data_IF_939679300631
#
_entry.id   IF_939679300631
#
_cell.length_a   1.000
_cell.length_b   1.000
_cell.length_c   1.000
_cell.angle_alpha   90.00
_cell.angle_beta   90.00
_cell.angle_gamma   90.00
#
_symmetry.space_group_name_H-M   'P 1'
#
loop_
_entity.id
_entity.type
_entity.pdbx_description
1 polymer ?
#
# COMPACT_ATOMS: atom_id res chain seq x y z
N UNK A 1 -17.21 36.22 54.85
CA UNK A 1 -17.79 35.48 55.85
C UNK A 1 -17.18 33.94 55.82
N UNK A 2 -16.22 33.94 57.19
CA UNK A 2 -15.46 32.82 57.74
C UNK A 2 -16.09 31.53 58.54
N UNK A 3 -15.51 30.24 57.54
CA UNK A 3 -15.79 29.22 59.25
C UNK A 3 -14.27 28.52 58.64
N UNK A 4 -13.56 28.24 59.30
CA UNK A 4 -12.91 27.57 60.25
C UNK A 4 -12.32 26.27 60.30
N UNK A 5 -11.48 25.89 60.19
CA UNK A 5 -10.23 24.87 60.36
C UNK A 5 -10.95 23.81 61.54
N UNK A 6 -10.69 22.85 61.44
CA UNK A 6 -10.46 22.03 62.65
C UNK A 6 -9.89 20.20 62.05
N UNK A 7 -9.08 19.86 62.79
CA UNK A 7 -8.08 18.96 63.08
C UNK A 7 -7.47 17.38 63.01
N UNK A 8 -6.81 16.98 62.29
CA UNK A 8 -5.89 15.65 62.81
C UNK A 8 -6.39 14.42 63.66
N UNK A 9 -6.35 13.39 63.08
CA UNK A 9 -5.70 12.15 63.82
C UNK A 9 -4.78 11.47 63.11
N UNK A 10 -3.63 11.13 63.94
CA UNK A 10 -3.02 9.69 63.53
C UNK A 10 -3.52 8.73 64.41
N UNK A 11 -3.76 7.75 63.55
CA UNK A 11 -2.88 6.79 64.32
C UNK A 11 -2.22 5.87 63.83
N UNK A 12 -0.66 5.74 65.09
CA UNK A 12 0.08 4.55 64.47
C UNK A 12 -0.41 2.85 64.75
N UNK A 13 0.58 2.53 63.85
CA UNK A 13 0.29 0.87 64.54
C UNK A 13 1.06 0.26 63.67
N UNK A 14 1.75 -0.52 65.06
CA UNK A 14 3.05 -1.18 65.16
C UNK A 14 3.08 -2.42 63.67
N UNK A 15 4.84 -2.15 63.81
CA UNK A 15 5.26 -3.10 62.96
C UNK A 15 5.36 -4.71 63.40
N UNK A 16 5.06 -5.67 62.61
CA UNK A 16 5.42 -7.49 62.71
C UNK A 16 5.74 -7.92 61.97
N UNK A 17 7.00 -8.09 62.29
CA UNK A 17 8.25 -9.32 61.33
C UNK A 17 7.70 -10.50 61.26
N UNK A 18 7.47 -11.27 60.71
CA UNK A 18 7.90 -12.48 60.43
C UNK A 18 9.28 -13.16 59.45
N UNK A 19 9.61 -14.20 59.74
CA UNK A 19 11.11 -15.02 59.12
C UNK A 19 11.47 -14.57 58.05
N UNK A 20 12.57 -15.05 57.38
CA UNK A 20 13.53 -15.33 56.25
C UNK A 20 13.02 -16.84 55.80
N UNK A 21 12.89 -16.73 55.21
CA UNK A 21 12.96 -18.32 54.42
C UNK A 21 13.41 -18.10 52.86
N UNK A 22 14.56 -18.56 52.83
CA UNK A 22 15.52 -19.15 51.72
C UNK A 22 14.87 -20.21 51.05
N UNK A 23 14.30 -19.69 50.54
CA UNK A 23 14.25 -21.22 48.86
C UNK A 23 15.25 -20.45 47.63
N UNK A 24 15.42 -21.59 47.54
CA UNK A 24 16.35 -21.85 46.22
C UNK A 24 16.03 -21.34 44.90
N UNK A 25 17.17 -21.20 43.76
CA UNK A 25 16.96 -21.19 42.56
C UNK A 25 16.17 -21.86 41.29
N UNK A 26 15.12 -21.41 40.88
CA UNK A 26 14.53 -21.90 39.73
C UNK A 26 14.26 -20.61 38.44
N UNK A 27 15.37 -21.14 37.62
CA UNK A 27 15.23 -20.64 36.30
C UNK A 27 13.73 -19.95 35.71
N UNK A 28 13.81 -18.37 35.54
CA UNK A 28 12.95 -17.66 34.85
C UNK A 28 13.09 -18.27 33.24
N UNK A 29 12.29 -19.67 32.95
CA UNK A 29 12.00 -19.01 31.95
C UNK A 29 11.12 -18.04 30.61
N UNK A 30 12.10 -17.82 29.73
CA UNK A 30 11.24 -17.17 28.63
C UNK A 30 10.36 -17.07 28.54
N UNK A 31 9.35 -16.73 28.73
CA UNK A 31 7.72 -17.46 28.01
C UNK A 31 8.30 -16.50 26.69
N UNK A 32 8.36 -17.48 25.26
CA UNK A 32 8.24 -17.57 24.00
C UNK A 32 6.87 -16.96 23.80
N UNK A 33 6.93 -15.36 23.36
CA UNK A 33 5.99 -14.98 23.07
C UNK A 33 5.48 -15.73 21.57
N UNK A 34 4.47 -16.05 21.40
CA UNK A 34 3.80 -16.82 20.49
C UNK A 34 3.74 -15.60 18.97
N UNK A 35 4.93 -16.59 17.88
CA UNK A 35 5.31 -16.24 16.92
C UNK A 35 3.43 -15.42 16.06
N UNK A 36 3.17 -15.13 15.58
CA UNK A 36 2.06 -14.09 14.94
C UNK A 36 1.53 -15.78 13.91
N UNK A 37 0.71 -15.89 14.22
CA UNK A 37 0.41 -16.86 13.04
C UNK A 37 0.02 -16.22 11.69
N UNK A 38 1.05 -17.10 10.36
CA UNK A 38 0.69 -16.34 9.18
C UNK A 38 -0.91 -15.89 8.68
N UNK A 39 -1.29 -14.78 8.40
CA UNK A 39 -2.59 -14.56 7.83
C UNK A 39 -3.02 -15.94 6.66
N UNK A 40 -3.97 -17.03 6.60
CA UNK A 40 -3.80 -17.35 5.05
C UNK A 40 -4.21 -16.53 3.90
N UNK A 41 -2.74 -16.96 3.18
CA UNK A 41 -3.31 -16.00 1.69
C UNK A 41 -1.56 -16.03 1.57
N UNK A 42 -1.14 -15.93 1.94
CA UNK A 42 0.43 -15.40 1.80
C UNK A 42 1.10 -16.93 1.33
N UNK A 43 1.22 -17.45 0.46
CA UNK A 43 2.32 -18.72 -0.42
C UNK A 43 3.42 -17.50 -0.69
N UNK A 44 4.29 -17.68 0.09
CA UNK A 44 5.89 -17.26 -0.26
C UNK A 44 6.24 -18.33 -1.77
N UNK A 45 5.60 -17.02 -2.53
CA UNK A 45 5.49 -17.58 -3.83
C UNK A 45 6.78 -17.55 -4.62
N UNK A 46 8.29 -18.21 -4.35
CA UNK A 46 9.80 -18.31 -4.85
C UNK A 46 9.30 -16.55 -5.76
N UNK A 47 10.00 -15.83 -5.68
CA UNK A 47 10.24 -14.37 -6.19
C UNK A 47 11.06 -14.68 -7.86
N UNK A 48 10.67 -14.60 -8.65
CA UNK A 48 10.96 -15.23 -10.12
C UNK A 48 12.89 -14.10 -9.71
N UNK A 49 13.53 -15.05 -10.40
CA UNK A 49 15.16 -14.21 -10.44
C UNK A 49 14.66 -12.98 -11.54
N UNK A 50 15.43 -11.82 -11.20
CA UNK A 50 15.24 -10.40 -11.79
C UNK A 50 16.31 -10.83 -13.10
N UNK A 51 16.32 -9.99 -13.77
CA UNK A 51 16.88 -10.36 -15.15
C UNK A 51 18.08 -9.12 -14.63
N UNK A 52 18.99 -9.71 -14.86
CA UNK A 52 21.09 -9.26 -14.43
C UNK A 52 20.95 -7.89 -14.69
N UNK A 53 20.40 -7.28 -16.00
CA UNK A 53 20.07 -5.73 -15.92
C UNK A 53 19.27 -4.65 -14.95
N UNK A 54 18.61 -5.46 -14.19
CA UNK A 54 17.33 -4.67 -13.32
C UNK A 54 18.66 -4.23 -11.86
N UNK A 55 20.13 -4.71 -11.54
CA UNK A 55 20.51 -4.14 -10.10
C UNK A 55 21.04 -2.87 -11.16
N UNK A 56 21.21 -2.52 -12.21
CA UNK A 56 21.05 -0.58 -12.87
C UNK A 56 19.71 0.11 -12.44
N UNK A 57 19.15 -0.57 -12.28
CA UNK A 57 18.06 0.41 -11.85
C UNK A 57 18.08 1.17 -10.74
N UNK A 58 18.00 2.35 -10.52
CA UNK A 58 17.91 2.79 -9.02
C UNK A 58 17.28 4.35 -9.18
N UNK A 59 16.70 4.49 -7.82
CA UNK A 59 16.73 5.77 -6.99
C UNK A 59 17.23 6.04 -5.85
N UNK A 60 16.57 7.94 -6.23
CA UNK A 60 16.98 8.63 -4.98
C UNK A 60 16.26 9.55 -4.12
N UNK A 61 15.84 8.94 -3.12
CA UNK A 61 14.57 10.06 -2.65
C UNK A 61 15.45 11.55 -2.53
N UNK A 62 15.10 12.48 -3.14
CA UNK A 62 15.49 13.82 -3.09
C UNK A 62 14.66 14.83 -2.01
N UNK A 63 13.56 14.47 -1.85
CA UNK A 63 12.80 15.11 -1.02
C UNK A 63 11.38 14.19 -0.64
N UNK A 64 11.10 13.88 0.45
CA UNK A 64 11.33 14.68 1.96
C UNK A 64 13.16 13.75 2.67
N UNK A 65 13.95 14.86 3.14
CA UNK A 65 14.79 14.99 3.63
C UNK A 65 15.04 13.64 4.75
N UNK A 66 16.05 12.81 5.19
CA UNK A 66 15.92 11.70 6.14
C UNK A 66 15.65 12.42 7.77
N UNK A 67 15.04 12.29 8.25
CA UNK A 67 14.67 13.22 9.85
C UNK A 67 13.87 14.18 9.67
N UNK A 68 13.00 14.40 8.22
CA UNK A 68 12.37 15.38 7.88
C UNK A 68 11.21 15.35 9.22
N UNK A 69 10.76 16.62 9.14
CA UNK A 69 9.15 16.73 10.07
C UNK A 69 8.58 17.41 9.45
N UNK A 70 6.77 16.55 9.32
CA UNK A 70 6.12 16.84 8.76
C UNK A 70 4.52 17.03 9.18
N UNK A 71 4.51 18.45 9.22
CA UNK A 71 3.22 19.09 9.52
C UNK A 71 1.91 19.29 8.71
N UNK A 72 1.95 18.87 7.43
CA UNK A 72 0.91 18.90 6.81
C UNK A 72 0.58 17.48 6.61
N UNK A 73 -0.93 16.91 5.93
CA UNK A 73 -1.52 15.49 5.96
C UNK A 73 -1.27 15.07 4.70
N UNK A 74 -0.50 15.76 4.15
CA UNK A 74 0.15 14.69 2.82
C UNK A 74 2.24 14.92 3.11
N UNK A 75 2.36 13.97 2.25
CA UNK A 75 4.19 13.92 2.27
C UNK A 75 4.49 14.16 0.81
N UNK A 76 5.26 15.45 0.20
CA UNK A 76 5.71 15.46 -1.24
C UNK A 76 6.94 15.04 -1.00
N UNK A 77 7.12 13.69 -2.08
CA UNK A 77 7.61 13.12 -2.39
C UNK A 77 8.69 13.60 -3.90
N UNK A 78 9.76 13.75 -3.90
CA UNK A 78 10.67 13.68 -5.05
C UNK A 78 11.63 12.55 -5.40
N UNK A 79 11.24 12.06 -6.46
CA UNK A 79 12.48 11.01 -6.10
C UNK A 79 13.30 11.46 -7.89
N UNK A 80 14.30 10.94 -8.09
CA UNK A 80 15.24 11.03 -9.39
C UNK A 80 15.55 9.21 -9.34
N UNK A 81 16.19 9.35 -10.84
CA UNK A 81 16.64 8.44 -11.43
C UNK A 81 17.80 7.70 -12.36
N UNK A 82 18.12 6.30 -12.04
CA UNK A 82 19.44 6.00 -12.76
C UNK A 82 19.07 4.99 -13.76
N UNK A 83 19.66 4.77 -14.80
CA UNK A 83 19.42 3.08 -15.33
C UNK A 83 18.58 2.78 -15.67
N UNK A 84 17.38 3.82 -15.59
CA UNK A 84 15.96 3.34 -16.38
C UNK A 84 15.25 4.64 -16.64
N UNK A 85 14.27 4.47 -17.45
CA UNK A 85 13.09 5.87 -17.59
C UNK A 85 12.05 5.20 -17.22
N UNK A 86 11.40 5.75 -15.74
CA UNK A 86 10.29 5.74 -15.13
C UNK A 86 8.68 5.73 -16.59
N UNK A 87 8.12 4.96 -16.39
CA UNK A 87 6.49 4.93 -17.56
C UNK A 87 5.64 4.01 -17.00
N UNK A 88 4.69 4.18 -16.87
CA UNK A 88 3.81 3.16 -15.93
C UNK A 88 2.86 2.98 -17.65
N UNK A 89 2.99 2.68 -18.79
CA UNK A 89 3.15 2.84 -19.97
C UNK A 89 2.77 1.19 -20.29
N UNK A 90 4.13 0.82 -19.86
CA UNK A 90 4.42 -0.91 -20.18
C UNK A 90 4.06 -1.36 -18.48
N UNK A 91 3.25 -0.91 -17.64
CA UNK A 91 3.07 -1.71 -16.31
C UNK A 91 1.92 -3.04 -17.06
N UNK A 92 2.14 -3.87 -16.36
CA UNK A 92 1.83 -5.45 -16.24
C UNK A 92 2.14 -6.07 -17.70
N UNK A 93 2.93 -5.40 -18.26
CA UNK A 93 3.85 -6.05 -19.55
C UNK A 93 4.99 -6.92 -19.41
N UNK A 94 5.24 -7.60 -20.25
CA UNK A 94 6.59 -8.19 -20.31
C UNK A 94 8.00 -7.15 -20.11
N UNK A 95 8.75 -7.28 -19.11
CA UNK A 95 10.11 -6.61 -18.99
C UNK A 95 10.95 -5.90 -20.17
N UNK A 96 11.26 -4.91 -19.86
CA UNK A 96 12.03 -3.77 -21.21
C UNK A 96 13.19 -3.62 -20.36
N UNK A 97 14.17 -3.80 -20.73
CA UNK A 97 15.43 -3.42 -20.40
C UNK A 97 15.58 -1.60 -20.30
N UNK A 98 15.87 -1.05 -19.27
CA UNK A 98 15.83 0.38 -19.33
C UNK A 98 14.43 0.92 -18.80
N UNK A 99 13.35 0.69 -18.82
CA UNK A 99 12.35 0.92 -18.05
C UNK A 99 11.36 0.04 -16.89
N UNK A 100 10.72 0.95 -16.60
CA UNK A 100 9.92 0.57 -15.17
C UNK A 100 9.15 1.55 -14.70
N UNK A 101 8.56 1.47 -13.42
CA UNK A 101 8.43 2.81 -12.27
C UNK A 101 9.28 2.97 -11.13
N UNK A 102 8.59 2.67 -10.40
CA UNK A 102 8.48 2.65 -8.54
C UNK A 102 7.65 2.59 -7.46
N UNK A 103 7.71 1.68 -6.82
CA UNK A 103 6.74 1.70 -5.43
C UNK A 103 7.21 2.44 -4.57
N UNK A 104 6.24 2.73 -3.95
CA UNK A 104 6.20 3.55 -2.51
C UNK A 104 5.87 3.17 -1.63
N UNK A 105 5.93 2.79 -0.61
CA UNK A 105 5.64 2.31 0.72
C UNK A 105 5.94 2.86 2.25
N UNK A 106 4.68 3.11 2.74
CA UNK A 106 4.78 3.65 4.34
C UNK A 106 4.69 2.60 5.28
N UNK A 107 5.85 2.48 6.08
CA UNK A 107 5.51 1.42 7.06
C UNK A 107 6.09 0.00 6.55
N UNK A 108 6.56 -0.08 5.55
CA UNK A 108 6.41 -1.62 4.75
C UNK A 108 4.97 -1.80 4.05
N UNK A 109 4.27 -0.84 4.05
CA UNK A 109 2.73 -1.17 3.51
C UNK A 109 2.87 -0.10 1.99
N UNK A 110 2.56 -1.34 0.60
CA UNK A 110 3.11 -0.50 -0.70
C UNK A 110 1.83 0.47 -0.48
N UNK A 111 2.05 1.74 -0.69
CA UNK A 111 0.96 2.72 -0.70
C UNK A 111 0.85 2.68 -2.29
N UNK A 112 1.65 2.81 -3.40
CA UNK A 112 1.08 3.25 -4.46
C UNK A 112 1.93 2.54 -5.36
N UNK A 113 2.19 2.35 -6.87
CA UNK A 113 2.53 2.88 -8.51
C UNK A 113 3.04 4.27 -8.61
N UNK A 114 4.39 4.46 -8.89
CA UNK A 114 4.52 6.31 -9.18
C UNK A 114 5.48 5.81 -10.44
N UNK A 115 5.43 6.98 -11.51
CA UNK A 115 6.25 7.05 -13.05
C UNK A 115 6.29 8.23 -12.90
N UNK A 116 6.18 9.72 -11.99
CA UNK A 116 6.84 10.73 -12.28
C UNK A 116 7.89 11.16 -11.33
N UNK A 117 8.63 11.95 -11.56
CA UNK A 117 9.59 12.38 -10.27
C UNK A 117 8.74 12.79 -9.23
N UNK A 118 7.74 13.36 -9.18
CA UNK A 118 7.19 13.69 -8.19
C UNK A 118 5.74 12.62 -7.71
N UNK A 119 5.58 12.98 -6.46
CA UNK A 119 4.42 12.15 -5.91
C UNK A 119 3.73 13.24 -4.71
N UNK A 120 2.57 12.79 -4.28
CA UNK A 120 2.08 13.15 -3.01
C UNK A 120 1.50 11.48 -2.02
N UNK A 121 1.87 11.77 -1.09
CA UNK A 121 1.51 10.68 -0.26
C UNK A 121 0.85 11.18 1.00
N UNK A 122 -0.66 10.50 1.17
CA UNK A 122 -1.62 10.96 1.62
C UNK A 122 -1.28 10.41 3.22
N UNK A 123 -1.43 10.96 4.25
CA UNK A 123 -1.10 10.98 5.96
C UNK A 123 -2.55 10.59 6.06
N UNK A 124 -3.77 10.02 5.83
CA UNK A 124 -4.94 9.90 6.18
C UNK A 124 -4.98 8.94 6.80
N UNK A 125 -5.10 8.50 8.02
CA UNK A 125 -5.48 7.62 9.20
C UNK A 125 -4.15 7.03 9.41
N UNK A 126 -3.12 7.72 9.44
CA UNK A 126 -1.52 7.84 9.86
C UNK A 126 -1.34 8.34 11.45
N UNK A 127 -1.18 7.97 11.93
CA UNK A 127 -0.94 8.35 13.63
C UNK A 127 0.37 9.50 13.20
N UNK A 128 0.27 10.32 14.71
CA UNK A 128 2.01 10.59 14.48
C UNK A 128 2.87 10.27 15.22
N UNK A 129 4.37 10.76 14.61
CA UNK A 129 5.47 10.28 14.92
C UNK A 129 6.37 9.76 14.08
N UNK A 130 7.39 8.67 14.11
CA UNK A 130 8.34 8.46 13.69
C UNK A 130 8.05 7.35 12.38
N UNK A 131 7.69 7.78 10.85
CA UNK A 131 7.55 6.70 9.95
C UNK A 131 8.30 6.39 8.92
N UNK A 132 8.59 5.45 7.94
CA UNK A 132 9.63 5.29 7.48
C UNK A 132 8.78 5.04 5.81
N UNK A 133 9.65 6.05 5.27
CA UNK A 133 9.12 5.84 3.79
C UNK A 133 9.90 5.36 2.71
N UNK A 134 9.47 4.12 2.07
CA UNK A 134 10.36 3.79 1.62
C UNK A 134 10.28 3.67 -0.07
N UNK A 135 11.00 4.25 -1.05
CA UNK A 135 11.16 3.97 -2.70
C UNK A 135 11.82 2.55 -3.41
N UNK A 136 10.86 2.13 -3.84
CA UNK A 136 11.39 0.89 -4.83
C UNK A 136 11.70 1.06 -5.96
N UNK A 137 12.60 0.83 -6.89
CA UNK A 137 12.42 0.75 -8.17
C UNK A 137 11.70 -0.55 -8.81
N UNK A 138 10.82 -0.59 -9.73
CA UNK A 138 9.83 -2.05 -10.14
C UNK A 138 10.64 -2.19 -11.48
N UNK A 139 10.15 -3.46 -11.58
CA UNK A 139 10.02 -3.52 -13.51
C UNK A 139 8.75 -3.77 -14.00
N UNK A 140 8.36 -3.86 -15.23
CA UNK A 140 6.91 -3.93 -16.20
C UNK A 140 5.92 -4.63 -15.68
N UNK A 141 6.76 -6.16 -14.63
CA UNK A 141 5.76 -6.98 -14.07
C UNK A 141 5.47 -6.70 -12.07
N UNK A 142 5.69 -5.55 -12.27
CA UNK A 142 5.71 -4.84 -11.04
C UNK A 142 7.03 -5.78 -9.84
N UNK A 143 7.60 -6.78 -9.99
CA UNK A 143 9.01 -7.26 -9.61
C UNK A 143 10.03 -6.17 -9.42
N UNK A 144 9.94 -6.14 -7.65
CA UNK A 144 10.92 -5.17 -7.05
C UNK A 144 12.47 -5.42 -7.16
N UNK A 145 13.11 -3.91 -7.22
CA UNK A 145 14.63 -4.24 -7.15
C UNK A 145 15.12 -4.29 -5.80
N UNK A 146 14.79 -4.68 -4.90
CA UNK A 146 14.91 -4.57 -3.78
C UNK A 146 16.04 -4.23 -3.06
N UNK A 147 17.33 -4.43 -3.34
CA UNK A 147 18.81 -4.37 -3.17
C UNK A 147 19.38 -2.59 -3.31
N UNK A 148 18.06 -1.83 -4.57
CA UNK A 148 18.27 -0.47 -4.42
C UNK A 148 16.87 0.14 -4.25
N UNK A 149 16.44 -0.66 -3.02
CA UNK A 149 15.13 0.51 -2.59
C UNK A 149 15.82 1.34 -1.26
N UNK A 150 15.42 2.85 -1.21
CA UNK A 150 15.91 3.58 -0.83
C UNK A 150 14.37 4.03 0.03
N UNK A 151 15.06 4.41 1.85
CA UNK A 151 14.39 4.50 2.76
C UNK A 151 14.85 5.70 3.19
N UNK A 152 13.67 7.02 4.20
CA UNK A 152 14.43 7.95 4.50
C UNK A 152 13.26 7.66 6.15
N UNK A 153 13.39 8.23 6.82
CA UNK A 153 12.96 8.73 8.18
C UNK A 153 11.71 9.51 8.08
N UNK A 154 10.66 9.88 8.22
CA UNK A 154 9.76 11.60 8.71
C UNK A 154 9.41 11.18 9.97
N UNK A 155 9.57 12.43 10.57
CA UNK A 155 8.51 12.65 11.73
C UNK A 155 7.10 13.40 11.69
N UNK A 156 6.17 12.70 11.71
CA UNK A 156 4.84 13.42 11.03
C UNK A 156 4.34 14.10 12.37
N UNK A 157 4.16 15.31 12.59
CA UNK A 157 3.17 15.53 13.68
C UNK A 157 2.41 17.06 13.13
N UNK A 158 1.43 16.44 12.09
CA UNK A 158 0.22 17.13 11.87
C UNK A 158 -0.24 18.76 12.67
N UNK A 159 -0.06 19.99 12.26
CA UNK A 159 -0.72 21.00 12.46
C UNK A 159 -2.18 20.84 12.83
N UNK A 160 -2.91 20.04 11.83
CA UNK A 160 -4.47 20.00 12.48
C UNK A 160 -4.73 18.86 11.38
N UNK A 161 -4.48 17.73 12.32
CA UNK A 161 -4.56 16.44 12.14
C UNK A 161 -6.06 16.12 11.58
N UNK A 162 -5.95 15.31 10.24
CA UNK A 162 -7.41 14.84 10.16
C UNK A 162 -8.16 13.85 10.60
N UNK A 163 -9.97 14.30 10.89
CA UNK A 163 -10.19 13.24 11.45
C UNK A 163 -10.65 11.68 10.41
N UNK A 164 -10.61 10.62 11.75
CA UNK A 164 -9.99 9.56 11.13
C UNK A 164 -11.16 8.76 10.62
N UNK A 165 -11.18 8.76 8.73
CA UNK A 165 -11.86 7.42 7.90
C UNK A 165 -12.31 6.53 9.04
N UNK A 166 -13.48 6.43 9.73
CA UNK A 166 -13.48 4.97 10.18
C UNK A 166 -15.01 4.15 9.34
N UNK A 167 -14.41 2.77 9.89
CA UNK A 167 -15.48 1.67 8.87
C UNK A 167 -16.80 1.94 8.74
N UNK A 168 -17.44 1.94 7.23
CA UNK A 168 -18.77 2.40 6.70
C UNK A 168 -19.67 1.36 6.61
N UNK A 169 -20.48 1.32 6.54
CA UNK A 169 -21.66 0.36 6.89
C UNK A 169 -22.17 0.85 5.45
N UNK A 170 -21.80 -0.69 4.02
CA UNK A 170 -22.33 -0.36 2.86
C UNK A 170 -22.76 -1.76 2.62
N UNK A 171 -23.88 -1.37 1.13
CA UNK A 171 -24.51 -2.34 0.54
C UNK A 171 -23.18 -3.24 -0.35
N UNK A 172 -24.29 -4.20 -0.55
CA UNK A 172 -23.30 -4.92 -1.44
C UNK A 172 -22.74 -4.44 -2.49
N UNK A 173 -20.77 -4.17 -2.22
CA UNK A 173 -20.38 -3.89 -3.65
C UNK A 173 -20.33 -4.15 -4.81
N UNK A 174 -19.87 -3.57 -5.62
CA UNK A 174 -19.84 -3.63 -7.34
C UNK A 174 -19.35 -3.08 -8.19
N UNK A 175 -18.83 -3.43 -9.03
CA UNK A 175 -17.82 -2.83 -10.02
C UNK A 175 -17.99 -3.02 -11.38
N UNK A 176 -18.24 -2.36 -12.66
CA UNK A 176 -18.88 -2.82 -13.63
C UNK A 176 -17.82 -1.59 -14.94
N UNK A 177 -17.68 -2.49 -15.59
CA UNK A 177 -16.20 -1.97 -17.04
C UNK A 177 -17.27 -0.99 -17.78
N UNK A 178 -17.78 0.18 -18.26
CA UNK A 178 -18.16 1.14 -18.97
C UNK A 178 -17.77 1.12 -20.51
N UNK A 179 -16.53 1.52 -20.38
CA UNK A 179 -15.27 1.47 -21.40
C UNK A 179 -14.08 0.89 -20.92
N UNK A 180 -13.32 -0.21 -22.02
CA UNK A 180 -14.05 -0.23 -23.31
C UNK A 180 -15.07 -1.38 -23.45
N UNK A 181 -15.86 -1.09 -24.22
CA UNK A 181 -16.97 -2.05 -24.52
C UNK A 181 -16.03 -3.27 -25.20
N UNK A 182 -17.09 -4.88 -25.00
CA UNK A 182 -16.93 -5.93 -26.06
C UNK A 182 -16.41 -5.92 -27.23
N UNK A 183 -14.92 -6.08 -27.61
CA UNK A 183 -15.06 -6.33 -28.76
C UNK A 183 -14.17 -5.48 -29.20
N UNK A 184 -13.90 -3.89 -28.50
CA UNK A 184 -13.28 -2.89 -28.61
C UNK A 184 -11.70 -3.39 -29.28
N UNK A 185 -11.15 -2.44 -30.24
CA UNK A 185 -10.20 -2.97 -30.63
C UNK A 185 -8.91 -1.34 -29.48
N UNK A 186 -7.93 -1.93 -29.30
CA UNK A 186 -7.18 -0.72 -28.25
C UNK A 186 -6.21 -0.61 -29.08
N UNK A 187 -5.25 0.47 -29.66
CA UNK A 187 -4.60 0.76 -30.15
C UNK A 187 -4.22 2.47 -29.34
N UNK A 188 -2.96 2.01 -29.03
CA UNK A 188 -2.08 3.59 -28.62
C UNK A 188 -3.03 3.44 -27.18
N UNK A 189 -3.13 5.02 -27.05
CA UNK A 189 -4.16 5.17 -25.86
C UNK A 189 -5.25 4.70 -25.56
N UNK A 190 -5.86 4.33 -24.39
CA UNK A 190 -6.98 3.92 -23.98
C UNK A 190 -7.58 4.05 -22.86
N UNK A 191 -9.05 4.34 -22.66
CA UNK A 191 -9.47 4.52 -21.21
C UNK A 191 -10.29 3.29 -20.60
N UNK A 192 -10.22 3.07 -19.53
CA UNK A 192 -11.11 2.26 -18.78
C UNK A 192 -11.84 3.19 -17.84
N UNK A 193 -13.01 2.79 -17.93
CA UNK A 193 -13.98 3.46 -17.22
C UNK A 193 -14.73 2.52 -16.35
N UNK A 194 -15.42 2.84 -15.16
CA UNK A 194 -15.74 1.94 -14.35
C UNK A 194 -16.93 2.70 -13.57
N UNK A 195 -17.73 1.59 -13.20
CA UNK A 195 -18.51 2.45 -12.15
C UNK A 195 -18.50 1.59 -10.89
N UNK A 196 -18.13 2.25 -9.85
CA UNK A 196 -18.47 1.28 -8.51
C UNK A 196 -19.66 1.50 -7.74
N UNK A 197 -19.95 0.76 -7.19
CA UNK A 197 -21.32 1.05 -6.25
C UNK A 197 -20.87 0.35 -4.50
N UNK A 198 -21.56 1.09 -3.82
CA UNK A 198 -21.88 0.47 -2.64
C UNK A 198 -20.83 0.34 -2.02
N UNK A 199 -19.12 0.73 -2.50
CA UNK A 199 -17.75 1.11 -1.90
C UNK A 199 -17.50 2.52 -2.03
N UNK A 200 -16.54 3.31 -1.11
CA UNK A 200 -16.21 4.33 -0.59
C UNK A 200 -15.49 4.19 -1.90
N UNK A 201 -14.60 4.70 -2.74
CA UNK A 201 -13.61 4.26 -3.27
C UNK A 201 -11.99 5.75 -3.28
N UNK A 202 -11.37 5.31 -2.77
CA UNK A 202 -10.57 6.59 -1.82
C UNK A 202 -8.80 6.21 -2.02
N UNK A 203 -7.82 6.94 -2.80
CA UNK A 203 -6.52 6.42 -2.83
C UNK A 203 -5.70 7.39 -1.33
N UNK A 204 -7.05 8.00 -0.12
CA UNK A 204 -6.54 8.54 1.08
C UNK A 204 -5.64 7.41 1.84
N UNK A 205 -6.30 6.50 1.82
CA UNK A 205 -6.03 5.15 2.76
C UNK A 205 -4.75 3.63 1.72
N UNK A 206 -4.65 4.33 0.92
CA UNK A 206 -3.76 3.34 -0.08
C UNK A 206 -2.57 2.84 0.75
N UNK A 207 -2.01 1.62 1.70
CA UNK A 207 -0.90 1.41 2.58
C UNK A 207 -0.80 1.39 3.72
N UNK A 208 -2.27 1.71 4.08
CA UNK A 208 -3.07 1.56 5.82
C UNK A 208 -3.42 0.48 6.28
N UNK A 209 -3.93 0.73 7.46
CA UNK A 209 -4.75 -0.71 8.14
C UNK A 209 -6.19 -0.26 7.14
N UNK A 210 -6.59 -1.74 7.12
CA UNK A 210 -7.80 -1.99 5.99
C UNK A 210 -9.30 -1.46 6.87
N UNK A 211 -9.90 -0.30 6.29
CA UNK A 211 -11.06 0.51 6.76
C UNK A 211 -12.19 -0.39 5.63
N UNK A 212 -12.60 -0.92 6.80
CA UNK A 212 -14.26 -1.41 5.91
C UNK A 212 -14.89 -0.54 5.34
N UNK A 213 -15.51 -1.16 3.76
CA UNK A 213 -16.23 0.08 3.08
C UNK A 213 -15.48 0.63 2.11
N UNK A 214 -13.88 0.53 2.21
CA UNK A 214 -13.26 1.62 2.03
C UNK A 214 -12.01 1.11 0.78
N UNK A 215 -11.20 1.39 0.13
CA UNK A 215 -10.50 0.99 -0.74
C UNK A 215 -10.50 1.64 -2.41
N UNK A 216 -10.07 0.91 -3.29
CA UNK A 216 -9.76 1.43 -4.52
C UNK A 216 -9.75 0.10 -5.36
N UNK A 217 -9.70 0.71 -6.74
CA UNK A 217 -9.94 -0.47 -7.81
C UNK A 217 -8.72 -0.74 -8.89
N UNK A 218 -8.66 -2.14 -9.06
CA UNK A 218 -7.24 -1.99 -9.93
C UNK A 218 -7.93 -2.50 -11.30
N UNK A 219 -6.95 -2.77 -12.40
CA UNK A 219 -7.28 -3.27 -13.77
C UNK A 219 -5.70 -3.99 -13.95
N UNK A 220 -6.21 -5.00 -14.49
CA UNK A 220 -5.68 -6.55 -14.86
C UNK A 220 -5.37 -6.72 -16.10
N UNK A 221 -5.01 -7.19 -16.83
CA UNK A 221 -4.77 -7.79 -18.63
C UNK A 221 -4.47 -9.56 -17.99
N UNK A 222 -6.10 -9.51 -18.94
CA UNK A 222 -5.65 -11.42 -19.06
C UNK A 222 -5.45 -12.29 -17.51
N UNK A 223 -5.13 -11.97 -16.47
CA UNK A 223 -5.25 -12.56 -15.26
C UNK A 223 -5.14 -11.81 -14.10
N UNK A 224 -6.09 -12.06 -12.85
CA UNK A 224 -6.00 -11.57 -11.90
C UNK A 224 -5.29 -12.50 -10.98
N UNK A 225 -4.54 -13.61 -11.01
CA UNK A 225 -4.16 -14.77 -10.39
C UNK A 225 -2.57 -14.50 -10.62
N UNK A 226 -2.08 -15.29 -9.92
CA UNK A 226 -0.23 -15.70 -9.55
C UNK A 226 0.23 -14.93 -8.73
N UNK A 227 1.66 -15.04 -9.12
CA UNK A 227 2.46 -14.26 -7.76
C UNK A 227 2.36 -13.03 -7.53
N UNK A 228 2.39 -12.47 -6.46
CA UNK A 228 2.36 -10.82 -5.64
C UNK A 228 0.42 -10.57 -5.71
N UNK A 229 -0.47 -11.87 -5.71
CA UNK A 229 -1.74 -11.59 -5.59
C UNK A 229 -2.14 -10.95 -7.20
N UNK A 230 -1.81 -11.42 -8.36
CA UNK A 230 -1.86 -11.54 -9.38
C UNK A 230 -1.59 -9.59 -9.95
N UNK A 231 -0.45 -9.09 -9.05
CA UNK A 231 -0.13 -8.12 -9.60
C UNK A 231 0.99 -8.00 -10.83
N UNK A 232 1.53 -8.95 -10.97
CA UNK A 232 2.45 -9.38 -12.59
C UNK A 232 1.64 -7.99 -13.85
N UNK A 233 0.08 -8.72 -13.87
CA UNK A 233 -0.75 -7.92 -15.02
C UNK A 233 -1.51 -6.81 -14.39
N UNK A 234 -1.02 -6.25 -13.88
CA UNK A 234 -1.57 -5.19 -13.67
C UNK A 234 -1.31 -4.08 -13.91
N UNK A 235 -1.53 -3.41 -15.06
CA UNK A 235 -1.43 -2.16 -15.98
C UNK A 235 -2.08 -0.72 -14.84
N UNK A 236 -2.66 -0.65 -13.84
CA UNK A 236 -2.90 0.25 -13.27
C UNK A 236 -3.81 0.06 -11.54
N UNK A 237 -3.73 1.01 -11.11
CA UNK A 237 -4.63 0.96 -9.72
C UNK A 237 -5.04 2.35 -9.55
N UNK A 238 -6.42 3.00 -8.99
CA UNK A 238 -7.43 4.14 -9.31
C UNK A 238 -8.59 4.25 -8.07
N UNK A 239 -8.32 5.78 -7.73
CA UNK A 239 -9.47 5.94 -7.04
C UNK A 239 -10.45 6.81 -7.58
N UNK A 240 -10.12 7.48 -8.92
CA UNK A 240 -11.15 7.65 -9.70
C UNK A 240 -12.13 6.77 -10.85
N UNK A 241 -12.38 7.65 -11.42
CA UNK A 241 -14.13 6.57 -12.45
C UNK A 241 -13.21 6.21 -13.76
N UNK A 242 -11.90 7.01 -14.55
CA UNK A 242 -11.60 6.63 -15.65
C UNK A 242 -9.81 6.45 -14.82
N UNK A 243 -9.51 5.34 -16.22
CA UNK A 243 -7.86 5.52 -15.89
C UNK A 243 -7.42 5.71 -17.45
N UNK A 244 -6.52 6.72 -17.64
CA UNK A 244 -5.84 6.71 -18.56
C UNK A 244 -4.64 5.86 -19.27
N UNK A 245 -5.02 4.39 -19.91
CA UNK A 245 -4.26 3.49 -20.49
C UNK A 245 -2.94 3.64 -21.48
N UNK A 246 -2.50 2.81 -21.92
CA UNK A 246 -1.59 2.31 -23.13
C UNK A 246 -1.71 1.22 -23.31
N UNK A 247 -1.49 0.73 -24.75
CA UNK A 247 -1.58 -0.30 -25.39
C UNK A 247 -0.20 -0.85 -25.76
N UNK A 248 0.72 -0.29 -24.90
CA UNK A 248 2.10 -0.28 -25.48
C UNK A 248 2.79 -1.15 -24.70
N UNK A 249 3.20 -2.31 -25.35
CA UNK A 249 3.77 -3.60 -24.66
C UNK A 249 2.62 -4.67 -24.69
N UNK A 250 1.58 -4.41 -24.85
CA UNK A 250 0.43 -5.54 -24.92
C UNK A 250 0.87 -6.39 -26.07
N UNK A 251 1.08 -7.34 -25.97
CA UNK A 251 0.88 -8.16 -27.40
C UNK A 251 -0.31 -8.03 -28.39
N UNK A 252 -0.13 -8.31 -29.66
CA UNK A 252 -1.48 -8.47 -30.49
C UNK A 252 -2.21 -8.96 -30.19
N UNK A 253 -3.74 -9.26 -30.39
CA UNK A 253 -4.47 -10.05 -30.30
C UNK A 253 -5.57 -9.99 -29.20
N UNK A 254 -6.76 -11.34 -28.73
CA UNK A 254 -7.48 -10.83 -28.12
C UNK A 254 -6.73 -11.17 -26.55
N UNK A 255 -7.67 -10.64 -25.62
CA UNK A 255 -7.28 -10.01 -24.53
C UNK A 255 -8.44 -9.60 -23.55
N UNK A 256 -8.26 -10.05 -22.09
CA UNK A 256 -9.31 -9.67 -21.28
C UNK A 256 -9.12 -8.67 -20.57
N UNK A 257 -9.54 -6.99 -20.57
CA UNK A 257 -9.59 -6.39 -19.32
C UNK A 257 -10.63 -6.84 -17.89
N UNK A 258 -9.35 -6.40 -16.69
CA UNK A 258 -10.32 -7.07 -15.73
C UNK A 258 -10.17 -5.58 -14.68
N UNK A 259 -11.61 -5.70 -14.38
CA UNK A 259 -11.16 -4.35 -13.35
C UNK A 259 -11.88 -5.50 -12.16
N UNK A 260 -11.55 -4.80 -10.67
CA UNK A 260 -11.93 -5.02 -9.73
C UNK A 260 -11.13 -4.31 -8.51
N UNK A 261 -12.44 -4.34 -7.30
CA UNK A 261 -12.42 -3.55 -5.72
C UNK A 261 -11.33 -4.25 -5.15
N UNK A 262 -10.29 -3.49 -4.60
CA UNK A 262 -9.65 -3.86 -3.58
C UNK A 262 -9.38 -3.02 -2.63
N UNK A 263 -9.01 -3.78 -1.29
CA UNK A 263 -8.83 -2.70 -0.06
C UNK A 263 -8.18 -1.63 0.18
N UNK A 264 -7.73 -1.27 1.57
CA UNK A 264 -6.56 -0.57 1.39
C UNK A 264 -5.30 -0.76 1.29
N UNK A 265 -5.11 -2.45 1.38
CA UNK A 265 -3.73 -2.90 1.27
C UNK A 265 -3.65 -3.77 -0.07
N UNK A 266 -4.03 -3.18 -1.09
CA UNK A 266 -4.38 -3.56 -2.34
C UNK A 266 -5.06 -5.59 -2.59
N UNK A 267 -5.29 -6.50 -1.32
CA UNK A 267 -5.86 -6.56 -1.48
C UNK A 267 -7.12 -7.39 -2.24
N UNK A 268 -7.80 -7.72 -3.23
CA UNK A 268 -8.86 -8.15 -3.56
C UNK A 268 -9.73 -8.83 -2.63
N UNK A 269 -10.99 -7.90 -2.60
CA UNK A 269 -12.16 -7.99 -1.79
C UNK A 269 -12.92 -9.49 -1.46
N UNK A 270 -13.05 -9.89 -0.30
CA UNK A 270 -13.17 -11.35 -0.16
C UNK A 270 -14.65 -11.42 0.08
N UNK A 271 -15.67 -11.92 -1.28
CA UNK A 271 -15.30 -12.56 -2.45
C UNK A 271 -15.22 -11.53 -3.43
N UNK A 272 -14.29 -11.78 -4.36
CA UNK A 272 -13.92 -10.87 -5.52
C UNK A 272 -15.06 -10.44 -5.99
N UNK A 273 -14.68 -8.86 -5.82
CA UNK A 273 -15.63 -8.31 -6.63
C UNK A 273 -14.93 -7.62 -7.94
N UNK A 274 -15.53 -8.05 -9.10
CA UNK A 274 -15.05 -7.72 -10.31
C UNK A 274 -15.44 -7.77 -12.03
N UNK A 275 -15.35 -6.78 -13.01
CA UNK A 275 -16.08 -7.11 -14.03
C UNK A 275 -14.64 -7.56 -15.19
N UNK A 276 -15.08 -8.16 -15.94
CA UNK A 276 -14.30 -8.25 -17.34
C UNK A 276 -14.47 -7.73 -18.82
N UNK A 277 -14.12 -7.76 -19.45
CA UNK A 277 -14.40 -7.31 -20.66
C UNK A 277 -13.63 -7.25 -22.00
N UNK A 278 -13.90 -8.19 -22.66
CA UNK A 278 -12.97 -9.23 -23.93
C UNK A 278 -12.85 -7.58 -24.86
N UNK A 279 -11.58 -7.67 -25.22
CA UNK A 279 -11.01 -6.69 -26.19
C UNK A 279 -10.25 -7.31 -27.09
N UNK A 280 -9.62 -6.50 -28.15
CA UNK A 280 -8.17 -6.77 -29.27
C UNK A 280 -7.67 -5.53 -28.93
N UNK A 281 -6.24 -5.98 -29.15
CA UNK A 281 -5.16 -5.13 -28.94
C UNK A 281 -4.57 -5.06 -30.75
N UNK A 282 -4.29 -4.14 -31.29
CA UNK A 282 -4.31 -3.89 -33.07
C UNK A 282 -1.98 -4.05 -32.76
N UNK A 283 -2.06 -4.91 -33.63
CA UNK A 283 -0.94 -4.93 -34.40
C UNK A 283 0.11 -3.61 -34.82
#
# INVERSE_FOLDING_TARGET
MEWTLSPAGRFAATALLPPLLLLACGGAGQASRPAATPKPGQSEQAAMPLPPWASSMKVAIQSPADGAKITANQVPLQVSFSGFQPSCDLAGTANVQGTGHYHVEIDKSLVDMFCAPSATISMQNVKSGTHTLTVLPALNDHAEVEQNAKSVSIDYEPTQPLAEIAPASVGTPSIKIVSPKAGSTLNGAFDVWVQASNFNVTCDLEGKPDVAGYGHWHVNLDSTSGPMMGMMTMLRMSCGNVLHLSAKGMTPGRHTVIAFLADNQHAPLNPMIEDKVAVNVAR
#
